data_IF_116900263451
#
_entry.id   IF_116900263451
#
_cell.length_a   1.000
_cell.length_b   1.000
_cell.length_c   1.000
_cell.angle_alpha   90.00
_cell.angle_beta   90.00
_cell.angle_gamma   90.00
#
_symmetry.space_group_name_H-M   'P 1'
#
loop_
_entity.id
_entity.type
_entity.pdbx_description
1 polymer ?
#
# COMPACT_ATOMS: atom_id res chain seq x y z
N UNK A 1 -10.69 15.96 -5.87
CA UNK A 1 -11.33 15.16 -5.34
C UNK A 1 -10.85 14.43 -4.07
N UNK A 2 -11.43 14.10 -2.80
CA UNK A 2 -10.79 13.80 -1.48
C UNK A 2 -11.86 12.94 -1.29
N UNK A 3 -11.36 11.80 -0.89
CA UNK A 3 -12.21 10.61 -0.37
C UNK A 3 -12.52 10.55 0.62
N UNK A 4 -13.27 10.41 2.02
CA UNK A 4 -13.62 9.61 3.45
C UNK A 4 -14.11 8.85 3.81
N UNK A 5 -15.58 8.63 2.82
CA UNK A 5 -16.27 7.21 3.18
C UNK A 5 -15.27 6.01 3.24
N UNK A 6 -15.02 5.08 4.23
CA UNK A 6 -14.31 4.01 4.32
C UNK A 6 -14.78 2.84 3.38
N UNK A 7 -15.82 2.55 3.08
CA UNK A 7 -16.59 1.84 2.03
C UNK A 7 -16.17 2.40 0.79
N UNK A 8 -16.14 3.40 0.05
CA UNK A 8 -15.14 3.95 -0.96
C UNK A 8 -13.69 3.66 -0.86
N UNK A 9 -13.22 3.88 0.26
CA UNK A 9 -11.77 3.28 -0.33
C UNK A 9 -11.43 2.23 -0.20
N UNK A 10 -12.37 1.60 0.34
CA UNK A 10 -11.84 0.05 0.29
C UNK A 10 -12.06 -0.66 -0.75
N UNK A 11 -13.80 -0.03 -1.56
CA UNK A 11 -13.64 -0.49 -3.00
C UNK A 11 -12.70 -0.21 -4.14
N UNK A 12 -12.17 1.52 -3.53
CA UNK A 12 -11.32 1.96 -4.79
C UNK A 12 -9.82 0.73 -4.37
N UNK A 13 -9.35 0.55 -3.09
CA UNK A 13 -7.94 -0.23 -2.63
C UNK A 13 -8.48 -1.58 -3.91
N UNK A 14 -9.69 -2.13 -3.79
CA UNK A 14 -9.83 -3.44 -4.31
C UNK A 14 -9.70 -3.20 -5.76
N UNK A 15 -10.49 -2.53 -6.53
CA UNK A 15 -10.50 -2.46 -7.68
C UNK A 15 -9.36 -2.07 -8.42
N UNK A 16 -7.75 -1.10 -7.53
CA UNK A 16 -7.16 -0.89 -8.43
C UNK A 16 -6.10 -1.51 -8.44
N UNK A 17 -6.45 -2.50 -7.30
CA UNK A 17 -5.59 -3.85 -6.95
C UNK A 17 -5.59 -5.00 -8.11
N UNK A 18 -7.11 -5.14 -8.06
CA UNK A 18 -7.64 -6.34 -9.27
C UNK A 18 -7.28 -5.96 -10.93
N UNK A 19 -7.17 -4.48 -10.88
CA UNK A 19 -6.82 -3.93 -12.23
C UNK A 19 -5.56 -3.84 -12.42
N UNK A 20 -4.35 -3.98 -11.02
CA UNK A 20 -2.93 -3.91 -11.17
C UNK A 20 -2.55 -5.33 -11.84
N UNK A 21 -3.61 -6.52 -10.92
CA UNK A 21 -3.11 -7.88 -11.23
C UNK A 21 -3.43 -7.97 -12.57
N UNK A 22 -4.78 -7.64 -12.77
CA UNK A 22 -4.86 -8.12 -14.46
C UNK A 22 -4.26 -7.57 -15.58
N UNK A 23 -3.50 -6.31 -15.44
CA UNK A 23 -3.04 -5.40 -15.68
C UNK A 23 -0.99 -6.32 -15.80
N UNK A 24 -0.96 -6.95 -15.04
CA UNK A 24 0.21 -7.93 -14.75
C UNK A 24 -0.06 -9.24 -15.79
N UNK A 25 -0.89 -9.86 -15.84
CA UNK A 25 -1.80 -11.02 -16.44
C UNK A 25 -1.66 -10.50 -18.31
N UNK A 26 -2.00 -9.87 -18.23
CA UNK A 26 -2.18 -9.00 -19.65
C UNK A 26 -0.88 -8.52 -20.45
N UNK A 27 0.42 -8.18 -19.64
CA UNK A 27 1.69 -7.70 -19.51
C UNK A 27 2.62 -8.92 -20.24
N UNK A 28 1.73 -9.75 -19.50
CA UNK A 28 3.50 -11.18 -19.32
C UNK A 28 3.46 -12.19 -20.76
N UNK A 29 2.14 -11.86 -21.26
CA UNK A 29 2.39 -12.72 -22.81
C UNK A 29 2.97 -12.02 -24.13
N UNK A 30 3.07 -10.34 -23.43
CA UNK A 30 3.44 -9.65 -24.76
C UNK A 30 4.82 -8.64 -24.35
N UNK A 31 5.22 -8.51 -23.22
CA UNK A 31 6.99 -8.10 -22.34
C UNK A 31 7.64 -9.17 -22.56
N UNK A 32 7.96 -10.39 -22.24
CA UNK A 32 8.71 -11.51 -21.99
C UNK A 32 8.77 -11.85 -20.60
N UNK A 33 8.92 -12.85 -20.22
CA UNK A 33 8.87 -13.50 -18.99
C UNK A 33 9.54 -12.45 -17.94
N UNK A 34 8.23 -12.10 -16.87
CA UNK A 34 8.60 -11.39 -15.62
C UNK A 34 8.65 -10.10 -15.98
N UNK A 35 7.83 -9.19 -17.16
CA UNK A 35 7.16 -8.34 -16.90
C UNK A 35 5.49 -8.12 -16.74
N UNK A 36 5.44 -8.94 -16.59
CA UNK A 36 3.58 -8.68 -15.80
C UNK A 36 4.04 -8.61 -14.09
N UNK A 37 4.96 -9.28 -13.94
CA UNK A 37 5.56 -9.04 -12.61
C UNK A 37 5.74 -7.52 -11.92
N UNK A 38 6.33 -6.98 -12.67
CA UNK A 38 7.14 -5.65 -12.76
C UNK A 38 5.72 -4.48 -13.21
N UNK A 39 5.25 -4.67 -14.02
CA UNK A 39 3.84 -3.82 -14.19
C UNK A 39 2.90 -3.78 -13.46
N UNK A 40 2.57 -4.89 -12.95
CA UNK A 40 1.36 -4.92 -11.50
C UNK A 40 2.14 -4.44 -10.48
N UNK A 41 3.34 -4.45 -10.06
CA UNK A 41 4.07 -3.94 -8.70
C UNK A 41 4.13 -2.03 -9.17
N UNK A 42 4.36 -1.76 -10.70
CA UNK A 42 4.61 -0.47 -10.53
C UNK A 42 3.43 0.06 -10.58
N UNK A 43 1.96 -0.53 -11.29
CA UNK A 43 0.73 -0.24 -11.30
C UNK A 43 0.17 0.06 -9.38
N UNK A 44 0.45 -0.86 -8.52
CA UNK A 44 0.76 -0.90 -7.11
C UNK A 44 1.29 0.13 -6.56
N UNK A 45 2.14 0.10 -6.82
CA UNK A 45 3.48 1.90 -5.96
C UNK A 45 2.58 2.54 -6.55
N UNK A 46 2.23 3.22 -8.16
CA UNK A 46 1.55 4.50 -8.44
C UNK A 46 0.31 4.56 -7.42
N UNK A 47 -0.55 3.18 -7.73
CA UNK A 47 -2.10 3.30 -7.14
C UNK A 47 -1.85 3.55 -5.41
N UNK A 48 -1.09 3.23 -4.74
CA UNK A 48 -0.75 3.77 -3.04
C UNK A 48 -0.42 4.76 -3.30
N UNK A 49 0.46 5.51 -3.79
CA UNK A 49 1.22 6.59 -4.06
C UNK A 49 -0.29 7.75 -4.08
N UNK A 50 -0.85 7.41 -5.16
CA UNK A 50 -2.54 8.60 -5.58
C UNK A 50 -3.68 8.25 -4.61
N UNK A 51 -3.75 6.71 -3.89
CA UNK A 51 -4.51 6.69 -2.95
C UNK A 51 -4.20 7.67 -1.56
N UNK A 52 -2.99 7.06 -1.12
CA UNK A 52 -2.32 8.06 -0.26
C UNK A 52 -2.64 9.27 0.34
N UNK A 53 -2.40 9.92 -1.11
CA UNK A 53 -3.25 11.43 -0.61
C UNK A 53 -4.60 11.93 -1.57
N UNK A 54 -5.37 10.83 -2.32
CA UNK A 54 -6.95 11.12 -2.49
C UNK A 54 -7.33 10.81 -0.76
N UNK A 55 -6.74 9.82 -0.36
CA UNK A 55 -7.91 10.00 0.86
C UNK A 55 -7.84 10.67 2.14
N UNK A 56 -8.89 10.78 2.97
CA UNK A 56 -8.82 11.85 4.00
C UNK A 56 -9.43 11.23 5.24
N UNK A 57 -8.99 11.38 6.28
CA UNK A 57 -9.97 10.89 7.88
C UNK A 57 -11.33 11.63 7.54
N UNK A 58 -12.63 11.27 8.07
CA UNK A 58 -13.33 12.10 8.56
C UNK A 58 -13.63 13.22 8.63
N UNK A 59 -12.39 13.29 9.89
CA UNK A 59 -12.22 14.64 10.89
C UNK A 59 -11.37 15.40 10.03
N UNK A 60 -10.08 15.01 9.24
CA UNK A 60 -8.92 15.15 8.64
C UNK A 60 -9.13 16.36 8.15
N UNK A 61 -8.16 17.62 8.63
CA UNK A 61 -8.20 18.89 7.41
C UNK A 61 -7.83 18.49 6.52
N UNK A 62 -7.92 19.63 5.40
CA UNK A 62 -8.12 19.02 3.95
C UNK A 62 -6.30 19.86 3.76
N UNK A 63 -5.89 20.81 4.64
CA UNK A 63 -3.95 21.02 4.59
C UNK A 63 -3.33 19.93 4.25
N UNK A 64 -2.72 20.66 3.42
CA UNK A 64 -0.93 19.20 3.35
C UNK A 64 -0.83 18.61 4.54
N UNK A 65 -0.75 17.30 4.22
CA UNK A 65 -0.31 15.98 4.82
C UNK A 65 1.19 16.45 4.88
N UNK A 66 1.82 15.81 6.00
CA UNK A 66 2.75 15.44 6.16
C UNK A 66 3.42 13.98 5.53
N UNK A 67 4.95 14.18 4.58
CA UNK A 67 5.36 12.90 3.36
C UNK A 67 4.68 12.02 4.05
N UNK A 68 5.12 11.33 4.98
CA UNK A 68 5.21 10.14 6.41
C UNK A 68 3.89 9.60 6.35
N UNK A 69 2.99 10.25 6.31
CA UNK A 69 1.60 9.85 7.10
C UNK A 69 0.54 9.35 5.82
N UNK A 70 1.19 7.72 5.53
CA UNK A 70 -0.07 7.63 4.40
C UNK A 70 -1.57 6.80 4.45
N UNK A 71 -2.06 7.14 5.86
CA UNK A 71 -3.01 6.93 6.24
C UNK A 71 -3.25 8.02 7.52
N UNK A 72 -4.90 7.63 7.58
CA UNK A 72 -5.47 8.48 8.55
C UNK A 72 -5.66 7.84 10.51
N UNK A 73 -5.73 6.94 9.76
CA UNK A 73 -6.18 5.50 10.78
C UNK A 73 -4.63 4.56 11.38
N UNK A 74 -4.50 4.30 12.88
CA UNK A 74 -3.63 3.33 12.80
C UNK A 74 -3.72 2.09 12.43
N UNK A 75 -4.90 1.49 12.85
CA UNK A 75 -5.36 0.19 12.42
C UNK A 75 -5.34 -0.07 11.11
N UNK A 76 -5.44 0.90 10.52
CA UNK A 76 -5.66 0.38 8.77
C UNK A 76 -4.77 0.51 8.23
N UNK A 77 -3.25 1.43 8.95
CA UNK A 77 -1.97 1.05 8.77
C UNK A 77 -1.75 0.00 9.31
N UNK A 78 -1.65 -0.65 10.09
CA UNK A 78 -0.89 -1.82 10.34
C UNK A 78 -1.89 -3.12 9.41
N UNK A 79 -3.15 -2.90 9.24
CA UNK A 79 -3.78 -4.05 8.37
C UNK A 79 -2.87 -3.98 6.98
N UNK A 80 -3.02 -2.63 6.29
CA UNK A 80 -2.43 -2.57 5.46
C UNK A 80 -0.50 -2.99 5.12
N UNK A 81 0.39 -2.73 6.14
CA UNK A 81 1.56 -3.16 6.42
C UNK A 81 1.02 -4.76 6.34
N UNK A 82 0.55 -5.35 6.94
CA UNK A 82 0.38 -6.68 7.46
C UNK A 82 0.11 -7.40 5.75
N UNK A 83 -0.58 -6.77 4.92
CA UNK A 83 -0.97 -7.07 3.70
C UNK A 83 0.30 -7.03 2.82
N UNK A 84 0.94 -6.06 2.69
CA UNK A 84 2.25 -5.72 1.80
C UNK A 84 3.27 -6.58 2.52
N UNK A 85 3.19 -7.37 3.65
CA UNK A 85 4.61 -7.71 3.91
C UNK A 85 4.10 -9.52 3.52
N UNK A 86 2.95 -9.84 3.71
CA UNK A 86 2.60 -10.87 3.12
C UNK A 86 2.71 -10.54 1.49
N UNK A 87 2.38 -10.00 0.90
CA UNK A 87 2.78 -9.67 -0.51
C UNK A 87 4.13 -10.05 -0.94
N UNK A 88 4.91 -9.33 -0.29
CA UNK A 88 6.37 -9.68 0.06
C UNK A 88 7.04 -10.96 -0.45
N UNK A 89 5.94 -11.78 0.76
CA UNK A 89 6.49 -13.22 1.07
C UNK A 89 6.18 -13.78 -0.03
N UNK A 90 5.05 -13.52 -0.75
CA UNK A 90 4.29 -14.51 -1.82
C UNK A 90 5.25 -14.12 -3.25
N UNK A 91 6.10 -13.08 -2.96
CA UNK A 91 7.09 -12.41 -4.18
C UNK A 91 7.52 -13.32 -4.30
N UNK A 92 8.73 -13.79 -2.76
CA UNK A 92 10.00 -14.08 -2.99
C UNK A 92 9.55 -15.58 -3.33
N UNK A 93 7.82 -16.56 -3.01
CA UNK A 93 7.82 -17.62 -3.31
C UNK A 93 8.09 -18.39 -4.38
N UNK A 94 7.55 -17.29 -5.59
CA UNK A 94 7.97 -17.66 -6.98
C UNK A 94 9.50 -17.46 -7.63
N UNK A 95 10.30 -17.15 -6.73
CA UNK A 95 11.80 -17.15 -6.83
C UNK A 95 12.19 -18.42 -8.11
N UNK A 96 11.73 -19.42 -7.89
CA UNK A 96 12.40 -20.28 -8.55
C UNK A 96 11.46 -20.35 -10.11
N UNK A 97 10.84 -19.85 -10.36
CA UNK A 97 9.91 -19.77 -11.65
C UNK A 97 9.87 -18.83 -12.92
N UNK A 98 10.52 -17.53 -12.06
CA UNK A 98 10.14 -15.81 -12.09
C UNK A 98 11.65 -15.45 -12.96
N UNK A 99 11.93 -14.47 -13.30
CA UNK A 99 13.36 -13.46 -13.26
C UNK A 99 13.72 -13.30 -12.09
N UNK A 100 15.08 -13.56 -11.87
CA UNK A 100 15.40 -13.44 -10.31
C UNK A 100 14.89 -11.44 -10.35
N UNK A 101 15.19 -11.06 -10.73
CA UNK A 101 15.54 -9.40 -11.06
C UNK A 101 13.94 -8.70 -10.81
N UNK A 102 12.88 -9.52 -11.20
CA UNK A 102 11.33 -9.11 -11.60
C UNK A 102 10.74 -9.07 -9.80
N UNK A 103 11.22 -10.48 -9.66
CA UNK A 103 10.64 -10.82 -8.08
C UNK A 103 11.57 -10.11 -7.14
N UNK A 104 12.90 -9.90 -7.30
CA UNK A 104 13.47 -9.00 -6.33
C UNK A 104 12.74 -7.16 -6.14
N UNK A 105 12.62 -6.58 -7.54
CA UNK A 105 11.86 -5.77 -7.66
C UNK A 105 10.61 -5.34 -7.06
N UNK A 106 9.84 -6.51 -6.80
CA UNK A 106 8.51 -6.30 -6.78
C UNK A 106 8.21 -6.69 -5.06
N UNK A 107 9.15 -7.79 -4.68
CA UNK A 107 9.39 -8.01 -3.12
C UNK A 107 9.99 -6.80 -2.44
N UNK A 108 10.64 -5.86 -2.84
CA UNK A 108 11.29 -4.37 -2.70
C UNK A 108 10.27 -3.37 -2.56
N UNK A 109 9.67 -3.44 -3.48
CA UNK A 109 8.29 -2.69 -3.84
C UNK A 109 7.43 -3.03 -2.70
N UNK A 110 6.84 -4.04 -2.26
CA UNK A 110 5.87 -4.38 -1.55
C UNK A 110 6.00 -4.25 0.20
N UNK A 111 7.94 -4.73 0.78
CA UNK A 111 8.74 -3.97 1.42
C UNK A 111 8.07 -2.77 1.68
N UNK A 112 8.98 -2.02 1.25
CA UNK A 112 8.72 -0.46 1.27
C UNK A 112 7.41 -0.21 1.77
N UNK A 113 6.24 -0.44 1.10
CA UNK A 113 4.91 -0.18 0.91
C UNK A 113 4.88 -0.21 2.21
N UNK A 114 4.97 -1.90 2.69
CA UNK A 114 4.75 -1.81 4.29
C UNK A 114 5.62 -1.32 5.28
N UNK A 115 6.65 -0.74 5.12
CA UNK A 115 7.41 -0.08 6.18
C UNK A 115 6.94 1.15 6.08
N UNK A 116 6.61 1.79 5.11
CA UNK A 116 5.72 3.04 5.41
C UNK A 116 4.47 3.25 5.91
N UNK A 117 3.65 2.21 5.72
CA UNK A 117 2.30 2.11 6.74
C UNK A 117 2.53 1.54 7.87
N UNK A 118 3.37 1.04 8.27
CA UNK A 118 4.25 0.56 9.34
C UNK A 118 4.06 1.46 10.73
N UNK A 119 5.32 2.23 9.83
CA UNK A 119 6.24 3.67 10.52
C UNK A 119 4.59 4.96 10.67
N UNK A 120 3.82 4.87 9.76
CA UNK A 120 3.09 5.43 9.59
C UNK A 120 1.50 5.36 11.31
N UNK A 121 2.07 3.69 11.27
CA UNK A 121 0.64 3.18 12.36
C UNK A 121 1.41 3.58 14.03
N UNK A 122 2.92 3.42 13.70
CA UNK A 122 3.20 3.29 14.92
C UNK A 122 3.26 4.96 15.82
N UNK A 123 4.05 5.87 14.85
CA UNK A 123 3.59 7.26 14.91
C UNK A 123 1.65 7.96 15.23
N UNK A 124 1.51 7.39 14.82
CA UNK A 124 0.12 7.84 14.65
C UNK A 124 -0.79 7.14 16.06
N UNK A 125 -0.21 6.04 16.68
CA UNK A 125 -0.50 5.64 17.58
C UNK A 125 0.30 6.03 19.12
N UNK A 126 1.65 6.55 18.64
CA UNK A 126 2.41 7.01 19.94
C UNK A 126 1.74 9.00 19.85
N UNK A 127 1.36 9.45 19.03
CA UNK A 127 0.87 10.27 18.84
C UNK A 127 -0.62 10.79 19.89
N UNK A 128 -1.63 9.51 19.50
CA UNK A 128 -2.88 9.13 20.29
C UNK A 128 -2.36 8.74 21.64
N UNK A 129 -1.38 7.97 22.29
CA UNK A 129 -1.20 8.14 23.27
C UNK A 129 -0.59 9.60 24.30
N UNK A 130 0.13 10.50 23.24
CA UNK A 130 0.86 10.86 24.09
C UNK A 130 -0.55 12.17 24.27
N UNK A 131 -1.36 12.18 23.37
CA UNK A 131 -2.75 13.30 23.34
C UNK A 131 -3.46 12.57 24.42
N UNK A 132 -3.93 11.37 24.68
CA UNK A 132 -4.70 10.92 26.19
C UNK A 132 -4.53 11.66 27.53
N UNK A 133 -5.73 12.26 27.59
CA UNK A 133 -5.05 12.87 29.51
C UNK A 133 -4.77 11.95 30.59
N UNK A 134 -4.19 12.21 31.48
CA UNK A 134 -3.68 11.47 32.33
C UNK A 134 -4.68 11.12 32.90
N UNK A 135 -5.57 9.68 32.80
CA UNK A 135 -6.81 8.79 33.58
C UNK A 135 -5.85 8.62 35.30
N UNK A 136 -6.02 10.04 35.75
CA UNK A 136 -5.81 10.11 37.31
C UNK A 136 -7.78 9.66 37.95
#
# INVERSE_FOLDING_TARGET
MRVRNGATKAILILIGYALAVLAGIAVEPIARAGWGVVASSAIILVMVLVLTRMFRGENESDAPRTWWRVTADAPAGFVLSAWFFVQTIGSLSVLAEQPPLAVWASALVSLVIAAAYLHCAIRLTANRRRAAPARL
#
